data_IF_682801554217
#
_entry.id   IF_682801554217
#
_cell.length_a   1.000
_cell.length_b   1.000
_cell.length_c   1.000
_cell.angle_alpha   90.00
_cell.angle_beta   90.00
_cell.angle_gamma   90.00
#
_symmetry.space_group_name_H-M   'P 1'
#
loop_
_entity.id
_entity.type
_entity.pdbx_description
1 polymer ?
#
# COMPACT_ATOMS: atom_id res chain seq x y z
N UNK A 1 -10.54 -17.21 -35.89
CA UNK A 1 -11.33 -17.09 -34.92
C UNK A 1 -11.40 -17.29 -33.02
N UNK A 2 -11.05 -18.38 -33.38
CA UNK A 2 -10.59 -19.02 -31.48
C UNK A 2 -9.67 -17.65 -30.97
N UNK A 3 -8.63 -17.79 -31.54
CA UNK A 3 -7.20 -17.31 -30.92
C UNK A 3 -7.88 -15.69 -30.86
N UNK A 4 -8.75 -15.28 -30.90
CA UNK A 4 -9.19 -13.66 -30.77
C UNK A 4 -10.40 -13.69 -29.28
N UNK A 5 -10.74 -14.82 -28.79
CA UNK A 5 -11.23 -15.16 -27.74
C UNK A 5 -10.60 -15.28 -26.69
N UNK A 6 -9.80 -16.04 -26.99
CA UNK A 6 -8.31 -16.40 -25.73
C UNK A 6 -7.32 -14.88 -25.22
N UNK A 7 -7.02 -14.03 -26.08
CA UNK A 7 -6.45 -12.89 -25.72
C UNK A 7 -6.98 -12.18 -24.72
N UNK A 8 -8.26 -11.54 -24.56
CA UNK A 8 -9.40 -10.95 -23.90
C UNK A 8 -9.11 -11.48 -21.61
N UNK A 9 -9.01 -13.03 -22.02
CA UNK A 9 -8.82 -13.87 -20.60
C UNK A 9 -7.47 -13.73 -20.23
N UNK A 10 -6.48 -13.71 -21.29
CA UNK A 10 -4.98 -13.62 -20.39
C UNK A 10 -4.72 -12.15 -20.24
N UNK A 11 -5.43 -10.84 -20.53
CA UNK A 11 -5.23 -9.82 -20.29
C UNK A 11 -6.22 -9.64 -18.73
N UNK A 12 -7.46 -10.24 -18.58
CA UNK A 12 -7.82 -10.40 -17.08
C UNK A 12 -6.92 -10.90 -16.02
N UNK A 13 -6.64 -11.59 -16.51
CA UNK A 13 -6.15 -12.53 -15.45
C UNK A 13 -4.54 -11.64 -14.78
N UNK A 14 -4.00 -10.94 -15.31
CA UNK A 14 -2.75 -9.84 -15.89
C UNK A 14 -3.30 -8.41 -14.89
N UNK A 15 -4.61 -8.62 -14.97
CA UNK A 15 -5.12 -7.52 -14.55
C UNK A 15 -5.69 -7.48 -13.32
N UNK A 16 -6.33 -8.88 -13.09
CA UNK A 16 -6.37 -9.23 -11.98
C UNK A 16 -5.55 -9.11 -10.42
N UNK A 17 -4.02 -9.50 -10.61
CA UNK A 17 -2.47 -9.69 -10.39
C UNK A 17 -2.62 -8.12 -9.82
N UNK A 18 -2.46 -6.85 -10.69
CA UNK A 18 -2.33 -6.01 -10.74
C UNK A 18 -2.91 -5.22 -9.28
N UNK A 19 -4.39 -5.68 -10.05
CA UNK A 19 -5.44 -4.59 -9.17
C UNK A 19 -4.98 -5.17 -7.34
N UNK A 20 -4.74 -7.03 -7.03
CA UNK A 20 -4.68 -7.35 -6.20
C UNK A 20 -3.53 -6.20 -5.43
N UNK A 21 -2.32 -6.50 -6.20
CA UNK A 21 -1.22 -5.76 -5.94
C UNK A 21 -1.22 -4.02 -5.36
N UNK A 22 -2.39 -3.35 -6.08
CA UNK A 22 -2.79 -1.85 -5.89
C UNK A 22 -3.52 -1.93 -4.23
N UNK A 23 -4.63 -3.25 -4.50
CA UNK A 23 -5.37 -3.44 -2.88
C UNK A 23 -4.06 -3.49 -1.71
N UNK A 24 -3.17 -3.65 -1.76
CA UNK A 24 -2.22 -4.28 -0.61
C UNK A 24 -1.38 -3.19 -0.84
N UNK A 25 -1.07 -2.29 -1.77
CA UNK A 25 -0.47 -1.03 -1.57
C UNK A 25 -0.95 -0.21 -1.33
N UNK A 26 -2.09 0.26 -1.24
CA UNK A 26 -3.01 1.25 -1.01
C UNK A 26 -3.66 0.64 0.36
N UNK A 27 -3.47 -0.57 0.75
CA UNK A 27 -3.63 -0.59 2.08
C UNK A 27 -2.66 0.13 2.93
N UNK A 28 -1.11 -0.55 2.68
CA UNK A 28 0.17 0.32 3.35
C UNK A 28 -0.60 1.88 3.97
N UNK A 29 -0.70 2.71 2.63
CA UNK A 29 -0.92 4.03 2.98
C UNK A 29 -2.15 4.19 3.46
N UNK A 30 -3.74 3.92 4.01
CA UNK A 30 -4.20 3.71 4.75
C UNK A 30 -3.65 3.51 6.19
N UNK A 31 -2.53 2.23 6.09
CA UNK A 31 -2.56 1.91 7.99
C UNK A 31 -0.93 2.68 8.39
N UNK A 32 -0.60 3.72 7.64
CA UNK A 32 0.84 4.32 7.59
C UNK A 32 0.10 6.01 7.95
N UNK A 33 -1.18 6.36 7.37
CA UNK A 33 -2.19 7.48 7.66
C UNK A 33 -2.47 7.80 9.23
N UNK A 34 -2.96 6.14 9.21
CA UNK A 34 -4.07 5.80 10.15
C UNK A 34 -3.10 5.91 11.53
N UNK A 35 -1.68 5.50 11.47
CA UNK A 35 -0.91 5.26 12.90
C UNK A 35 -0.23 6.46 12.46
N UNK A 36 0.28 7.69 11.76
CA UNK A 36 0.95 8.78 11.81
C UNK A 36 0.40 10.10 11.83
N UNK A 37 -0.33 9.99 10.76
CA UNK A 37 -1.44 11.27 10.82
C UNK A 37 -2.30 11.30 11.82
N UNK A 38 -2.19 12.42 12.61
CA UNK A 38 -3.48 12.12 13.65
C UNK A 38 -4.28 12.87 12.85
N UNK A 39 -6.02 11.59 12.94
CA UNK A 39 -6.96 11.51 12.92
C UNK A 39 -8.31 12.88 13.66
N UNK A 40 -9.32 13.05 12.80
CA UNK A 40 -9.84 13.59 13.63
C UNK A 40 -10.84 12.65 14.37
N UNK A 41 -12.33 12.99 14.56
CA UNK A 41 -13.07 11.81 15.14
C UNK A 41 -13.74 10.99 14.50
N UNK A 42 -13.26 11.03 13.31
CA UNK A 42 -13.93 9.91 11.92
C UNK A 42 -12.49 9.41 11.49
N UNK A 43 -12.64 7.89 11.75
CA UNK A 43 -11.29 7.02 11.71
C UNK A 43 -11.80 6.75 10.22
N UNK A 44 -11.07 7.30 9.02
CA UNK A 44 -11.65 7.00 7.80
C UNK A 44 -9.97 6.35 6.88
N UNK A 45 -9.32 6.69 7.96
CA UNK A 45 -8.00 5.75 7.41
C UNK A 45 -7.97 4.41 7.86
N UNK A 46 -8.85 4.15 9.00
CA UNK A 46 -9.02 2.61 9.29
C UNK A 46 -9.95 2.38 9.13
N UNK A 47 -10.94 2.71 8.62
CA UNK A 47 -12.15 2.30 7.32
C UNK A 47 -11.62 2.27 6.05
N UNK A 48 -10.65 3.20 5.72
CA UNK A 48 -10.07 2.80 4.38
C UNK A 48 -9.13 1.14 4.47
N UNK A 49 -8.14 1.28 5.01
CA UNK A 49 -7.64 -0.27 6.03
C UNK A 49 -8.35 -1.48 5.15
N UNK A 50 -9.95 -1.04 6.05
CA UNK A 50 -10.47 -2.43 6.27
C UNK A 50 -11.46 -2.52 4.96
N UNK A 51 -11.90 -1.88 4.41
CA UNK A 51 -11.77 -1.46 2.98
C UNK A 51 -11.00 -2.10 1.49
N UNK A 52 -9.34 -1.78 2.10
CA UNK A 52 -8.50 -2.44 0.38
C UNK A 52 -8.73 -3.70 1.70
N UNK A 53 -8.59 -4.16 2.70
CA UNK A 53 -8.29 -5.69 3.23
C UNK A 53 -8.67 -6.79 2.41
N UNK A 54 -10.85 -6.36 2.70
CA UNK A 54 -11.81 -6.70 2.07
C UNK A 54 -11.48 -7.02 0.05
N UNK A 55 -11.31 -5.59 -0.57
CA UNK A 55 -10.67 -5.70 -1.44
C UNK A 55 -10.13 -6.99 -2.20
N UNK A 56 -9.34 -6.83 -0.97
CA UNK A 56 -7.82 -7.49 -1.62
C UNK A 56 -7.46 -9.09 -1.51
N UNK A 57 -6.70 -9.69 -2.43
CA UNK A 57 -6.01 -11.23 -1.86
C UNK A 57 -4.81 -11.91 -1.40
N UNK A 58 -4.53 -11.03 -0.34
CA UNK A 58 -3.45 -11.96 0.10
C UNK A 58 -3.58 -11.95 1.31
N UNK A 59 -2.38 -13.25 1.56
CA UNK A 59 -2.59 -13.88 3.49
C UNK A 59 -2.09 -12.81 4.28
N UNK A 60 -2.50 -13.16 5.38
CA UNK A 60 -1.50 -12.02 6.29
C UNK A 60 -0.19 -11.38 6.37
N UNK A 61 0.52 -12.74 5.81
CA UNK A 61 1.77 -12.30 5.79
C UNK A 61 2.43 -11.52 5.24
N UNK A 62 1.48 -11.00 4.02
CA UNK A 62 1.97 -10.08 3.17
C UNK A 62 1.46 -8.89 4.16
N UNK A 63 0.39 -8.01 4.59
CA UNK A 63 -0.18 -7.06 5.45
C UNK A 63 0.86 -7.27 6.88
N UNK A 64 1.40 -8.06 7.04
CA UNK A 64 2.48 -8.13 8.33
C UNK A 64 4.04 -7.49 7.88
N UNK A 65 4.53 -8.01 6.18
CA UNK A 65 5.24 -6.77 5.58
C UNK A 65 5.31 -5.87 5.47
N UNK A 66 4.48 -5.46 4.59
CA UNK A 66 3.81 -4.07 4.73
C UNK A 66 3.38 -3.05 5.95
N UNK A 67 3.29 -3.78 7.21
CA UNK A 67 3.45 -2.90 8.52
C UNK A 67 4.46 -2.49 9.05
N UNK A 68 5.58 -3.57 8.43
CA UNK A 68 7.14 -3.51 9.11
C UNK A 68 7.79 -2.61 8.27
N UNK A 69 7.14 -2.69 6.82
CA UNK A 69 8.01 -1.63 5.96
C UNK A 69 7.67 -0.10 6.79
N UNK A 70 6.44 0.29 6.54
CA UNK A 70 6.10 1.89 7.29
C UNK A 70 6.60 2.41 8.51
N UNK A 71 6.39 0.61 9.55
CA UNK A 71 7.62 1.12 11.06
C UNK A 71 8.67 1.48 11.10
N UNK A 72 9.17 0.92 10.08
CA UNK A 72 10.95 1.25 9.98
C UNK A 72 10.97 2.29 8.95
N UNK A 73 10.47 2.58 8.23
CA UNK A 73 10.93 4.06 7.04
C UNK A 73 10.67 5.31 7.50
N UNK A 74 8.95 5.04 8.03
CA UNK A 74 8.29 6.71 8.41
C UNK A 74 9.26 7.32 9.52
N UNK A 75 8.98 6.49 10.50
CA UNK A 75 10.38 7.06 12.14
C UNK A 75 11.81 7.70 11.56
N UNK A 76 12.49 6.79 10.55
CA UNK A 76 13.81 6.92 10.05
C UNK A 76 13.65 8.19 8.90
N UNK A 77 12.74 8.89 8.96
CA UNK A 77 12.52 9.91 7.89
C UNK A 77 13.03 11.21 8.32
N UNK A 78 13.90 12.02 8.25
CA UNK A 78 14.36 12.61 9.27
C UNK A 78 14.13 14.42 8.73
N UNK A 79 13.21 14.34 7.15
CA UNK A 79 13.41 15.25 6.33
C UNK A 79 12.63 16.36 6.79
N UNK A 80 13.18 17.76 7.46
CA UNK A 80 12.41 18.62 7.80
C UNK A 80 12.28 19.92 6.57
N UNK A 81 11.14 20.59 6.96
CA UNK A 81 10.41 21.76 6.33
C UNK A 81 11.07 23.05 6.73
N UNK A 82 11.80 23.33 5.43
CA UNK A 82 12.51 24.52 5.77
C UNK A 82 11.52 26.02 6.76
N UNK A 83 10.53 25.86 5.86
CA UNK A 83 9.68 27.19 6.86
C UNK A 83 9.06 26.71 8.38
N UNK A 84 9.32 25.47 8.34
CA UNK A 84 8.44 25.35 9.90
C UNK A 84 9.57 24.84 10.69
N UNK A 85 10.52 23.87 10.30
CA UNK A 85 11.55 23.25 10.93
C UNK A 85 11.03 21.95 11.67
N UNK A 86 10.14 22.02 11.27
CA UNK A 86 8.90 20.19 11.72
C UNK A 86 8.95 19.34 10.31
N UNK A 87 8.74 17.82 11.05
CA UNK A 87 8.51 16.95 9.74
C UNK A 87 7.53 16.91 9.45
N UNK A 88 6.49 16.10 8.78
CA UNK A 88 5.21 16.32 8.36
C UNK A 88 4.81 14.48 7.94
N UNK A 89 4.22 13.99 8.65
CA UNK A 89 3.72 12.66 8.94
C UNK A 89 2.81 12.66 7.44
N UNK A 90 2.07 13.33 6.56
CA UNK A 90 1.69 12.61 5.49
C UNK A 90 2.86 12.88 4.32
N UNK A 91 3.63 13.59 4.51
CA UNK A 91 4.78 13.70 3.54
C UNK A 91 5.59 12.39 3.55
N UNK A 92 6.31 11.75 4.99
CA UNK A 92 6.54 10.82 5.25
C UNK A 92 6.37 9.62 4.72
N UNK A 93 4.46 9.71 4.73
CA UNK A 93 4.01 8.39 4.38
C UNK A 93 3.64 8.43 2.90
N UNK A 94 3.59 9.40 1.73
CA UNK A 94 3.88 9.66 0.79
C UNK A 94 5.05 9.18 -0.28
N UNK A 95 6.19 9.71 0.61
CA UNK A 95 7.39 9.16 0.22
C UNK A 95 7.72 7.95 0.34
N UNK A 96 7.45 7.03 1.23
CA UNK A 96 7.61 6.24 1.95
C UNK A 96 6.76 5.28 0.25
N UNK A 97 5.01 5.46 0.33
CA UNK A 97 4.64 5.00 -0.55
C UNK A 97 5.12 5.22 -2.27
N UNK A 98 5.54 6.13 -2.54
CA UNK A 98 6.21 6.51 -3.59
C UNK A 98 7.55 5.67 -3.93
N UNK A 99 8.25 5.05 -3.26
CA UNK A 99 9.19 4.51 -3.13
C UNK A 99 9.48 3.74 -3.95
N UNK A 100 10.86 3.23 -4.91
CA UNK A 100 10.81 1.97 -5.29
C UNK A 100 11.35 0.86 -4.67
N UNK A 101 11.68 1.10 -3.35
CA UNK A 101 11.93 -0.16 -2.15
C UNK A 101 10.14 -0.78 -1.68
N UNK A 102 9.17 0.69 -1.66
CA UNK A 102 7.96 -0.32 -1.72
C UNK A 102 7.16 -0.71 -2.34
N UNK A 103 7.78 -0.18 -4.38
CA UNK A 103 6.93 -1.40 -5.33
C UNK A 103 7.58 -2.57 -5.00
N UNK A 104 9.03 -2.58 -4.63
CA UNK A 104 9.87 -3.79 -4.76
C UNK A 104 8.89 -4.67 -3.79
N UNK A 105 8.67 -4.12 -2.73
CA UNK A 105 8.05 -5.51 -1.49
C UNK A 105 6.74 -5.81 -2.06
N UNK A 106 6.10 -4.38 -2.27
CA UNK A 106 4.59 -5.39 -2.56
C UNK A 106 4.56 -6.39 -4.05
N UNK A 107 5.75 -6.66 -4.84
CA UNK A 107 5.82 -7.37 -5.96
C UNK A 107 6.27 -8.28 -5.34
N UNK A 108 7.13 -8.64 -4.20
CA UNK A 108 7.37 -9.59 -3.58
C UNK A 108 6.47 -10.15 -2.42
N UNK A 109 5.53 -9.68 -2.16
CA UNK A 109 4.05 -10.33 -1.82
C UNK A 109 3.34 -11.53 -2.81
N UNK A 110 3.88 -10.93 -3.98
CA UNK A 110 2.78 -12.16 -4.68
C UNK A 110 2.76 -13.30 -4.32
N UNK A 111 3.77 -14.36 -3.68
CA UNK A 111 4.24 -15.25 -3.04
C UNK A 111 3.33 -15.81 -1.65
N UNK A 112 2.01 -14.35 -1.37
CA UNK A 112 1.13 -14.69 -0.63
C UNK A 112 0.12 -14.56 -1.22
N UNK A 113 -0.28 -14.04 -2.02
CA UNK A 113 -1.51 -14.20 -3.24
C UNK A 113 -2.11 -14.96 -2.58
N UNK A 114 -3.43 -15.11 -2.72
CA UNK A 114 -4.30 -16.23 -2.96
C UNK A 114 -4.40 -16.55 -4.40
#
# INVERSE_FOLDING_TARGET
MLLALLLPMAFAVAGERDDMRLMLKKWGMAYCLGTYQQQGPDDEAGTARGGYFQLGSHEEEAYAHVREYFKRVVPADTKVLQETGKTNNLMRCLDAYESSAYSGLILDQDRWMY
#
